data_IF_415565269317
#
_entry.id   IF_415565269317
#
_cell.length_a   1.000
_cell.length_b   1.000
_cell.length_c   1.000
_cell.angle_alpha   90.00
_cell.angle_beta   90.00
_cell.angle_gamma   90.00
#
_symmetry.space_group_name_H-M   'P 1'
#
loop_
_entity.id
_entity.type
_entity.pdbx_description
1 polymer ?
#
# COMPACT_ATOMS: atom_id res chain seq x y z
N UNK A 1 -21.78 0.86 -70.33
CA UNK A 1 -20.48 0.75 -69.20
C UNK A 1 -20.61 2.05 -68.69
N UNK A 2 -20.78 1.87 -66.85
CA UNK A 2 -20.80 2.51 -65.69
C UNK A 2 -20.16 2.04 -64.86
N UNK A 3 -19.43 2.18 -64.16
CA UNK A 3 -18.41 1.63 -63.45
C UNK A 3 -18.99 2.49 -62.37
N UNK A 4 -19.58 1.96 -61.13
CA UNK A 4 -20.00 3.30 -60.04
C UNK A 4 -18.62 2.75 -58.85
N UNK A 5 -18.10 3.83 -58.66
CA UNK A 5 -16.79 3.92 -56.86
C UNK A 5 -18.05 3.96 -56.39
N UNK A 6 -17.87 2.49 -55.89
CA UNK A 6 -17.91 2.62 -53.75
C UNK A 6 -16.75 3.55 -53.06
N UNK A 7 -16.93 4.58 -52.20
CA UNK A 7 -16.63 5.05 -51.30
C UNK A 7 -16.73 4.25 -50.04
N UNK A 8 -15.95 3.55 -49.50
CA UNK A 8 -16.11 3.37 -48.27
C UNK A 8 -15.72 4.11 -47.17
N UNK A 9 -16.17 4.80 -46.29
CA UNK A 9 -16.22 5.73 -45.12
C UNK A 9 -15.84 4.60 -44.38
N UNK A 10 -14.73 4.51 -43.83
CA UNK A 10 -13.73 3.95 -42.54
C UNK A 10 -14.45 4.97 -41.21
N UNK A 11 -15.31 5.12 -40.73
CA UNK A 11 -15.84 5.51 -39.69
C UNK A 11 -14.83 4.50 -38.49
N UNK A 12 -13.67 5.38 -38.23
CA UNK A 12 -12.90 5.34 -37.41
C UNK A 12 -13.38 5.51 -35.85
N UNK A 13 -13.13 4.37 -34.62
CA UNK A 13 -13.87 4.11 -33.67
C UNK A 13 -12.91 4.71 -33.12
N UNK A 14 -12.99 5.82 -32.54
CA UNK A 14 -12.03 6.31 -31.74
C UNK A 14 -12.18 5.79 -29.96
N UNK A 15 -11.40 4.59 -29.48
CA UNK A 15 -11.31 3.92 -28.73
C UNK A 15 -10.17 5.42 -27.19
N UNK A 16 -11.60 5.88 -26.79
CA UNK A 16 -11.72 6.50 -25.39
C UNK A 16 -10.99 5.84 -24.70
N UNK A 17 -9.54 5.63 -24.11
CA UNK A 17 -9.14 4.95 -23.32
C UNK A 17 -10.05 5.85 -22.10
N UNK A 18 -10.71 5.06 -21.04
CA UNK A 18 -11.49 5.13 -20.13
C UNK A 18 -10.36 5.18 -18.86
N UNK A 19 -10.24 6.25 -17.58
CA UNK A 19 -10.02 5.96 -16.34
C UNK A 19 -10.76 4.48 -16.03
N UNK A 20 -9.51 4.14 -15.35
CA UNK A 20 -9.60 2.72 -14.64
C UNK A 20 -9.16 3.02 -13.53
N UNK A 21 -10.25 3.96 -12.74
CA UNK A 21 -10.38 3.71 -10.95
C UNK A 21 -10.65 1.74 -10.33
N UNK A 22 -9.68 1.32 -10.05
CA UNK A 22 -9.47 0.28 -9.35
C UNK A 22 -10.16 0.63 -7.78
N UNK A 23 -9.58 1.66 -6.83
CA UNK A 23 -9.74 1.67 -5.50
C UNK A 23 -10.61 3.02 -5.28
N UNK A 24 -11.66 2.91 -5.01
CA UNK A 24 -12.31 4.14 -4.38
C UNK A 24 -11.76 4.71 -3.43
N UNK A 25 -11.02 3.78 -2.79
CA UNK A 25 -10.43 4.53 -1.56
C UNK A 25 -9.49 3.59 -0.83
N UNK A 26 -8.20 3.78 -0.01
CA UNK A 26 -7.46 3.23 0.95
C UNK A 26 -8.46 2.35 2.15
N UNK A 27 -9.14 3.49 2.40
CA UNK A 27 -9.87 3.59 3.86
C UNK A 27 -11.55 3.18 3.08
N UNK A 28 -12.46 1.92 3.85
CA UNK A 28 -13.65 1.87 2.97
C UNK A 28 -14.08 3.27 2.70
N UNK A 29 -16.00 3.24 2.41
CA UNK A 29 -16.44 4.31 1.96
C UNK A 29 -16.50 5.13 3.66
N UNK A 30 -16.61 6.58 3.83
CA UNK A 30 -16.68 6.93 4.92
C UNK A 30 -16.67 8.48 4.30
N UNK A 31 -17.34 9.93 5.21
CA UNK A 31 -17.97 10.78 5.57
C UNK A 31 -16.73 11.82 6.22
N UNK A 32 -15.67 11.35 6.78
CA UNK A 32 -14.89 11.90 7.52
C UNK A 32 -14.55 13.04 6.75
N UNK A 33 -14.18 14.14 6.91
CA UNK A 33 -13.54 15.34 6.71
C UNK A 33 -12.93 15.73 8.00
N UNK A 34 -11.63 16.62 7.48
CA UNK A 34 -10.37 16.99 8.40
C UNK A 34 -10.13 17.93 7.53
N UNK A 35 -10.56 19.52 8.23
CA UNK A 35 -9.98 20.44 7.08
C UNK A 35 -8.66 20.80 7.49
N UNK A 36 -7.88 22.17 6.82
CA UNK A 36 -7.07 22.35 7.14
C UNK A 36 -6.76 23.28 8.43
N UNK A 37 -7.72 24.20 8.96
CA UNK A 37 -8.06 24.97 10.15
C UNK A 37 -7.61 23.81 11.37
N UNK A 38 -7.69 22.18 11.24
CA UNK A 38 -7.66 21.42 12.15
C UNK A 38 -6.38 21.02 12.53
N UNK A 39 -5.62 21.58 11.95
CA UNK A 39 -4.09 21.17 11.74
C UNK A 39 -3.62 21.91 13.40
N UNK A 40 -3.46 20.32 14.26
CA UNK A 40 -2.69 19.85 15.27
C UNK A 40 -1.18 19.80 15.54
N UNK A 41 -0.33 19.67 16.91
CA UNK A 41 0.90 19.46 16.94
C UNK A 41 1.09 17.93 16.72
N UNK A 42 -0.59 17.14 17.18
CA UNK A 42 -0.67 15.61 16.84
C UNK A 42 -0.52 15.13 15.26
N UNK A 43 -0.72 15.89 14.11
CA UNK A 43 -0.97 15.58 13.04
C UNK A 43 0.06 16.02 12.41
N UNK A 44 0.00 15.70 10.74
CA UNK A 44 1.50 15.25 9.84
C UNK A 44 0.90 17.22 9.22
N UNK A 45 2.16 17.91 9.63
CA UNK A 45 1.61 19.53 9.00
C UNK A 45 2.67 19.47 7.33
N UNK A 46 1.40 20.22 6.20
CA UNK A 46 2.12 20.38 5.49
C UNK A 46 3.17 19.82 4.48
N UNK A 47 4.62 20.30 5.38
CA UNK A 47 5.89 20.08 5.16
C UNK A 47 6.03 18.45 5.28
N UNK A 48 5.69 18.05 6.48
CA UNK A 48 5.67 16.37 6.32
C UNK A 48 5.18 16.14 5.46
N UNK A 49 3.98 16.15 5.47
CA UNK A 49 3.37 15.65 4.10
C UNK A 49 3.95 15.70 2.85
N UNK A 50 4.86 16.48 2.24
CA UNK A 50 5.54 16.85 1.33
C UNK A 50 6.72 15.71 1.48
N UNK A 51 7.24 15.98 2.05
CA UNK A 51 8.44 15.32 2.54
C UNK A 51 8.16 13.92 2.29
N UNK A 52 7.21 12.87 3.27
CA UNK A 52 7.03 11.45 2.83
C UNK A 52 6.62 11.29 0.98
N UNK A 53 5.98 12.27 0.36
CA UNK A 53 5.93 12.27 -1.30
C UNK A 53 6.79 12.25 -2.12
N UNK A 54 7.75 12.94 -1.40
CA UNK A 54 8.84 13.75 -1.75
C UNK A 54 9.95 12.65 -1.78
N UNK A 55 9.99 11.29 -1.05
CA UNK A 55 10.61 10.38 -0.95
C UNK A 55 10.19 9.63 -1.84
N UNK A 56 8.68 9.20 -1.67
CA UNK A 56 8.00 8.27 -2.13
C UNK A 56 8.61 8.33 -4.09
N UNK A 57 8.06 9.76 -4.25
CA UNK A 57 8.40 9.93 -5.88
C UNK A 57 10.32 9.80 -6.69
N UNK A 58 10.94 9.95 -5.72
CA UNK A 58 12.77 10.25 -5.60
C UNK A 58 12.82 8.87 -5.79
N UNK A 59 11.95 7.49 -5.18
CA UNK A 59 12.40 6.48 -5.02
C UNK A 59 11.40 5.88 -6.43
N UNK A 60 10.39 5.65 -6.65
CA UNK A 60 9.72 5.00 -7.62
C UNK A 60 9.34 5.51 -8.95
N UNK A 61 9.17 6.90 -8.91
CA UNK A 61 9.03 8.07 -10.58
C UNK A 61 10.21 6.63 -11.83
N UNK A 62 12.10 7.08 -10.94
CA UNK A 62 12.38 5.78 -12.31
C UNK A 62 12.07 4.52 -12.49
N UNK A 63 12.01 4.13 -11.39
CA UNK A 63 11.06 2.51 -11.55
C UNK A 63 10.13 2.73 -12.05
N UNK A 64 9.22 3.49 -12.00
CA UNK A 64 7.80 3.60 -13.01
C UNK A 64 7.88 3.78 -14.37
N UNK A 65 8.91 4.72 -14.78
CA UNK A 65 9.56 4.78 -15.87
C UNK A 65 9.95 3.39 -16.74
N UNK A 66 10.99 2.67 -15.77
CA UNK A 66 11.36 1.69 -16.36
C UNK A 66 10.58 0.63 -16.47
N UNK A 67 9.21 0.61 -16.26
CA UNK A 67 7.92 -0.22 -16.42
C UNK A 67 6.98 0.33 -17.86
N UNK A 68 7.90 1.49 -18.39
CA UNK A 68 7.14 2.71 -19.18
C UNK A 68 5.70 3.50 -18.98
N UNK A 69 5.80 3.78 -17.83
CA UNK A 69 4.93 4.19 -17.28
C UNK A 69 4.58 5.87 -16.49
N UNK A 70 4.52 6.71 -16.28
CA UNK A 70 4.88 7.96 -15.54
C UNK A 70 3.82 7.86 -14.23
N UNK A 71 5.01 7.69 -12.90
CA UNK A 71 4.16 8.46 -11.86
C UNK A 71 3.95 9.62 -11.78
N UNK A 72 2.40 9.66 -10.98
CA UNK A 72 2.00 10.80 -10.85
C UNK A 72 1.29 11.27 -9.44
N UNK A 73 1.82 11.48 -8.39
CA UNK A 73 1.39 11.91 -6.93
C UNK A 73 0.80 13.15 -6.56
N UNK A 74 -0.29 13.04 -7.10
CA UNK A 74 -1.55 14.22 -6.40
C UNK A 74 -1.60 14.47 -5.27
N UNK A 75 -0.47 15.56 -4.78
CA UNK A 75 -0.36 16.15 -3.50
C UNK A 75 -1.58 16.96 -2.76
N UNK A 76 -2.86 16.28 -2.56
CA UNK A 76 -4.15 17.37 -2.46
C UNK A 76 -4.08 17.74 -0.75
N UNK A 77 -3.15 18.25 -0.13
CA UNK A 77 -3.10 18.70 0.71
C UNK A 77 -4.81 19.67 1.43
N UNK A 78 -5.28 20.42 0.64
CA UNK A 78 -5.99 21.66 0.71
C UNK A 78 -7.71 20.28 0.64
N UNK A 79 -7.21 19.36 0.59
CA UNK A 79 -8.89 18.21 0.15
C UNK A 79 -9.00 17.79 1.60
N UNK A 80 -9.87 17.60 2.60
CA UNK A 80 -10.13 17.69 3.90
C UNK A 80 -10.60 16.17 4.04
N UNK A 81 -10.64 15.03 2.58
CA UNK A 81 -11.41 13.99 2.52
C UNK A 81 -9.84 13.13 3.71
N UNK A 82 -10.61 11.96 4.38
CA UNK A 82 -9.92 11.03 5.33
C UNK A 82 -9.48 9.57 3.84
N UNK A 83 -9.38 10.10 2.76
CA UNK A 83 -9.01 8.64 2.23
C UNK A 83 -7.37 8.51 1.31
N UNK A 84 -7.34 7.79 0.75
CA UNK A 84 -6.34 8.06 -0.53
C UNK A 84 -6.63 7.16 -1.90
N UNK A 85 -6.37 7.03 -2.69
CA UNK A 85 -6.38 6.57 -3.93
C UNK A 85 -5.42 6.01 -5.09
N UNK A 86 -5.51 5.18 -5.54
CA UNK A 86 -5.03 4.75 -6.80
C UNK A 86 -5.84 4.80 -7.95
N UNK A 87 -5.25 5.15 -8.99
CA UNK A 87 -6.14 5.04 -10.60
C UNK A 87 -5.07 5.05 -11.38
N UNK A 88 -5.38 4.17 -12.90
CA UNK A 88 -4.22 4.10 -13.98
C UNK A 88 -5.18 4.77 -15.08
N UNK A 89 -4.55 5.60 -15.74
CA UNK A 89 -4.90 5.79 -17.34
C UNK A 89 -4.14 6.19 -18.33
N UNK A 90 -4.19 4.62 -18.91
CA UNK A 90 -2.75 4.59 -20.22
C UNK A 90 -1.89 4.25 -18.83
N UNK A 91 -0.24 5.07 -19.66
CA UNK A 91 0.67 4.56 -18.68
C UNK A 91 1.12 5.47 -17.73
N UNK A 92 -0.26 6.57 -17.07
CA UNK A 92 -0.30 7.00 -16.16
C UNK A 92 -0.91 6.37 -14.66
N UNK A 93 0.03 6.89 -13.87
CA UNK A 93 0.11 6.00 -12.19
C UNK A 93 0.51 6.98 -11.57
N UNK A 94 -1.50 7.01 -10.94
CA UNK A 94 -1.73 7.69 -10.35
C UNK A 94 -2.05 7.69 -9.01
N UNK A 95 -1.18 8.37 -8.07
CA UNK A 95 -1.92 8.18 -6.17
C UNK A 95 -2.21 9.34 -6.27
N UNK A 96 -3.65 9.34 -5.01
CA UNK A 96 -3.86 10.85 -4.58
C UNK A 96 -3.82 10.22 -3.38
N UNK A 97 -3.57 11.30 -2.97
CA UNK A 97 -3.14 11.63 -1.55
C UNK A 97 -3.60 12.52 -0.82
N UNK A 98 -4.53 12.67 -0.19
CA UNK A 98 -5.64 13.83 0.68
C UNK A 98 -5.34 13.70 2.10
N UNK A 99 -5.13 15.53 2.13
CA UNK A 99 -4.60 16.11 3.39
C UNK A 99 -5.67 15.96 4.71
N UNK A 100 -6.85 15.22 4.47
CA UNK A 100 -7.51 14.78 5.45
C UNK A 100 -7.07 13.73 6.14
N UNK A 101 -6.61 12.70 5.37
CA UNK A 101 -5.95 11.54 6.48
C UNK A 101 -4.71 11.97 6.84
N UNK A 102 -3.94 12.95 6.13
CA UNK A 102 -2.65 13.26 6.83
C UNK A 102 -3.21 14.06 8.17
N UNK A 103 -4.01 15.07 8.61
CA UNK A 103 -4.73 15.37 9.11
C UNK A 103 -5.50 14.38 10.55
N UNK A 104 -5.14 12.90 10.81
CA UNK A 104 -5.99 12.52 11.38
C UNK A 104 -5.12 12.03 12.46
N UNK A 105 -5.95 12.26 13.86
CA UNK A 105 -5.13 12.00 15.06
C UNK A 105 -4.01 10.96 15.25
N UNK A 106 -4.78 9.76 14.91
CA UNK A 106 -3.59 8.37 14.88
C UNK A 106 -2.34 8.40 13.44
N UNK A 107 -2.67 9.07 12.90
CA UNK A 107 -1.79 9.32 11.58
C UNK A 107 -0.12 10.13 11.74
N UNK A 108 1.07 9.12 11.54
CA UNK A 108 2.20 9.38 11.69
C UNK A 108 2.75 9.87 10.54
N UNK A 109 4.12 10.24 9.87
CA UNK A 109 4.61 10.11 9.07
C UNK A 109 4.97 8.99 8.28
N UNK A 110 5.13 7.76 8.90
CA UNK A 110 5.19 6.50 8.93
C UNK A 110 4.46 5.64 8.37
N UNK A 111 3.06 6.37 8.87
CA UNK A 111 2.06 5.78 8.62
C UNK A 111 1.48 6.18 7.26
N UNK A 112 1.75 7.55 7.15
CA UNK A 112 0.85 8.11 5.69
C UNK A 112 1.71 7.65 4.29
N UNK A 113 3.15 7.44 4.68
CA UNK A 113 3.96 7.11 4.03
C UNK A 113 3.70 5.14 3.42
N UNK A 114 3.53 4.48 4.48
CA UNK A 114 2.81 3.06 4.05
C UNK A 114 1.34 3.27 3.54
N UNK A 115 0.43 4.08 3.21
CA UNK A 115 -0.64 4.35 2.72
C UNK A 115 -0.10 4.94 1.08
N UNK A 116 0.97 5.55 0.85
CA UNK A 116 1.10 5.98 -0.48
C UNK A 116 1.96 4.56 -0.95
N UNK A 117 2.61 3.64 -0.14
CA UNK A 117 3.09 2.36 -0.48
C UNK A 117 2.38 2.13 -0.80
N UNK A 118 1.44 1.85 -0.21
CA UNK A 118 -0.20 0.81 -0.31
C UNK A 118 -0.83 1.25 -1.96
N UNK A 119 -1.61 2.34 -1.77
CA UNK A 119 -1.70 3.01 -3.19
C UNK A 119 -0.33 2.59 -4.61
N UNK A 120 0.43 2.78 -4.33
CA UNK A 120 1.83 2.42 -5.01
C UNK A 120 1.43 0.95 -5.25
N UNK A 121 1.33 0.14 -4.41
CA UNK A 121 1.20 -1.13 -4.16
C UNK A 121 0.28 -1.68 -5.80
N UNK A 122 -0.77 -1.22 -5.79
CA UNK A 122 -2.22 -1.45 -6.59
C UNK A 122 -1.63 -1.57 -7.78
N UNK A 123 -0.20 -0.86 -8.32
CA UNK A 123 -0.25 -0.58 -9.74
C UNK A 123 1.55 -1.69 -9.74
N UNK A 124 2.10 -1.81 -9.12
CA UNK A 124 3.37 -2.81 -9.11
C UNK A 124 3.24 -4.19 -8.00
N UNK A 125 2.87 -4.33 -7.29
CA UNK A 125 2.46 -4.96 -6.31
C UNK A 125 2.44 -6.65 -6.94
N UNK A 126 2.09 -7.07 -7.91
CA UNK A 126 1.51 -8.11 -8.84
C UNK A 126 0.65 -9.18 -8.12
N UNK A 127 0.57 -10.34 -8.38
CA UNK A 127 0.12 -10.89 -7.64
C UNK A 127 -0.24 -11.04 -6.17
N UNK A 128 -1.41 -11.55 -5.83
CA UNK A 128 -3.05 -11.51 -6.37
C UNK A 128 -3.26 -9.98 -6.21
N UNK A 129 -4.12 -10.57 -7.80
CA UNK A 129 -4.96 -9.43 -8.62
C UNK A 129 -6.36 -9.37 -8.18
N UNK A 130 -7.20 -8.37 -8.26
CA UNK A 130 -8.48 -7.84 -8.09
C UNK A 130 -9.24 -8.87 -9.02
N UNK A 131 -9.78 -9.94 -8.32
CA UNK A 131 -10.72 -10.24 -9.22
C UNK A 131 -11.71 -9.40 -10.28
N UNK A 132 -12.33 -10.48 -11.49
CA UNK A 132 -13.23 -9.88 -12.14
C UNK A 132 -12.81 -9.31 -14.00
N UNK A 133 -13.54 -9.25 -14.55
CA UNK A 133 -13.23 -9.25 -16.46
C UNK A 133 -12.65 -7.94 -16.55
N UNK A 134 -12.83 -7.05 -15.83
CA UNK A 134 -12.07 -5.68 -16.60
C UNK A 134 -10.79 -5.38 -15.51
N UNK A 135 -10.75 -6.13 -14.24
CA UNK A 135 -9.74 -5.42 -13.65
C UNK A 135 -8.13 -6.55 -14.02
N UNK A 136 -8.00 -6.00 -14.84
CA UNK A 136 -6.60 -6.94 -15.24
C UNK A 136 -5.13 -6.43 -14.66
N UNK A 137 -5.12 -5.12 -14.04
CA UNK A 137 -3.73 -4.54 -13.83
C UNK A 137 -3.42 -4.37 -11.95
N UNK A 138 -4.67 -3.94 -11.31
CA UNK A 138 -4.79 -3.92 -9.92
C UNK A 138 -4.65 -4.97 -9.16
N UNK A 139 -3.25 -4.77 -7.90
CA UNK A 139 -2.91 -5.90 -7.14
C UNK A 139 -4.51 -5.38 -5.83
N UNK A 140 -4.87 -6.66 -5.45
CA UNK A 140 -6.03 -6.73 -4.10
C UNK A 140 -5.61 -5.85 -3.23
N UNK A 141 -6.43 -5.72 -2.21
CA UNK A 141 -6.56 -4.97 -0.97
C UNK A 141 -5.01 -5.46 -0.10
N UNK A 142 -5.00 -6.99 -0.09
CA UNK A 142 -3.94 -7.81 1.17
C UNK A 142 -3.05 -7.42 0.24
N UNK A 143 -2.79 -7.73 -1.02
CA UNK A 143 -1.11 -7.87 -1.70
C UNK A 143 -0.51 -6.16 -1.83
N UNK A 144 -1.55 -5.43 -1.83
CA UNK A 144 -1.14 -4.09 -2.15
C UNK A 144 -0.41 -3.53 -0.30
N UNK A 145 -1.17 -4.17 1.12
CA UNK A 145 -0.46 -3.79 2.24
C UNK A 145 0.37 -4.79 2.27
N UNK A 146 0.85 -5.88 1.37
CA UNK A 146 1.92 -7.03 2.08
C UNK A 146 3.10 -6.13 0.99
N UNK A 147 3.19 -5.77 -0.38
CA UNK A 147 4.25 -5.24 -0.87
C UNK A 147 4.52 -3.55 -0.20
N UNK A 148 3.93 -3.01 0.51
CA UNK A 148 4.02 -1.81 1.39
C UNK A 148 5.10 -1.88 2.03
N UNK A 149 5.08 -2.58 2.77
CA UNK A 149 6.25 -3.45 3.92
C UNK A 149 7.26 -4.23 2.99
N UNK A 150 7.09 -5.52 1.97
CA UNK A 150 8.01 -6.21 1.44
C UNK A 150 9.33 -5.17 0.60
N UNK A 151 8.37 -4.34 -0.10
CA UNK A 151 9.26 -3.49 -1.06
C UNK A 151 9.35 -1.63 -1.14
N UNK A 152 8.23 -1.64 -0.75
CA UNK A 152 7.89 0.09 -0.64
C UNK A 152 8.85 0.96 -0.16
N UNK A 153 8.29 0.19 1.54
CA UNK A 153 8.63 1.16 2.78
C UNK A 153 10.16 0.50 2.72
N UNK A 154 10.70 -0.49 2.73
CA UNK A 154 12.17 -0.53 2.30
C UNK A 154 12.81 0.37 1.73
N UNK A 155 12.31 0.81 0.81
CA UNK A 155 13.27 1.52 -0.57
C UNK A 155 13.80 3.34 -0.27
N UNK A 156 12.43 3.65 0.75
CA UNK A 156 12.16 5.11 0.70
C UNK A 156 12.79 5.91 2.04
N UNK A 157 12.80 4.63 2.96
CA UNK A 157 14.10 5.05 4.00
C UNK A 157 15.56 4.63 4.05
N UNK A 158 16.46 5.59 4.38
CA UNK A 158 17.65 4.82 4.21
C UNK A 158 18.16 4.20 5.99
N UNK A 159 18.91 3.17 5.76
CA UNK A 159 19.53 2.32 6.89
C UNK A 159 19.64 3.04 8.33
N UNK A 160 20.34 4.66 7.97
CA UNK A 160 20.47 5.54 9.05
C UNK A 160 19.58 6.07 9.94
N UNK A 161 18.44 6.55 8.97
CA UNK A 161 17.26 6.88 9.24
C UNK A 161 16.53 5.82 9.93
N UNK A 162 16.37 4.44 9.72
CA UNK A 162 15.73 3.68 10.09
C UNK A 162 16.39 3.17 11.58
N UNK A 163 17.89 3.14 11.84
CA UNK A 163 18.50 3.05 13.24
C UNK A 163 18.24 4.51 14.36
N UNK A 164 18.09 5.55 13.67
CA UNK A 164 17.64 7.01 14.20
C UNK A 164 16.45 6.79 14.83
N UNK A 165 15.93 6.20 13.80
CA UNK A 165 14.26 6.38 14.42
C UNK A 165 13.55 5.32 15.82
N UNK A 166 14.54 4.06 15.53
CA UNK A 166 14.64 3.14 16.25
C UNK A 166 15.07 3.04 17.95
N UNK A 167 15.78 4.25 17.80
CA UNK A 167 16.66 4.64 19.07
C UNK A 167 15.69 5.46 19.76
N UNK A 168 14.40 5.86 19.07
CA UNK A 168 13.63 7.61 19.75
C UNK A 168 12.21 6.98 19.93
N UNK A 169 11.68 5.94 19.24
CA UNK A 169 10.63 5.53 19.07
C UNK A 169 10.35 4.49 20.46
N UNK A 170 9.31 4.40 20.62
CA UNK A 170 8.64 3.45 21.46
C UNK A 170 7.93 2.28 20.78
N UNK A 171 8.56 0.96 20.99
CA UNK A 171 8.88 0.08 19.79
C UNK A 171 7.72 -1.17 20.28
N UNK A 172 7.03 -1.45 20.57
CA UNK A 172 6.17 -3.00 21.10
C UNK A 172 6.98 -3.69 20.83
N UNK A 173 7.30 -4.33 22.18
CA UNK A 173 8.28 -5.47 22.69
C UNK A 173 7.90 -6.81 21.43
N UNK A 174 6.73 -7.29 21.25
CA UNK A 174 6.35 -8.36 20.02
C UNK A 174 7.27 -8.28 18.83
N UNK A 175 6.76 -6.49 18.25
CA UNK A 175 7.46 -6.62 16.89
C UNK A 175 9.18 -5.68 17.02
N UNK A 176 9.51 -5.58 18.33
CA UNK A 176 10.77 -5.69 18.56
C UNK A 176 11.90 -7.13 18.38
N UNK A 177 10.77 -8.07 19.22
CA UNK A 177 11.30 -8.99 19.19
C UNK A 177 11.45 -9.71 17.91
N UNK A 178 10.04 -9.92 16.85
CA UNK A 178 10.07 -10.28 15.67
C UNK A 178 11.31 -10.23 14.88
N UNK A 179 11.31 -8.57 14.66
CA UNK A 179 12.21 -7.75 13.75
C UNK A 179 13.24 -8.56 14.24
N UNK A 180 13.99 -8.07 15.51
CA UNK A 180 15.73 -8.79 15.71
C UNK A 180 15.40 -9.99 15.65
N UNK A 181 14.84 -10.44 15.74
CA UNK A 181 15.13 -12.15 15.46
C UNK A 181 15.17 -12.70 13.81
N UNK A 182 14.21 -11.59 13.21
CA UNK A 182 14.62 -12.09 11.37
C UNK A 182 15.38 -11.32 11.00
N UNK A 183 16.14 -10.55 11.00
CA UNK A 183 16.79 -9.64 10.97
C UNK A 183 18.01 -9.34 11.30
N UNK A 184 19.12 -10.00 10.46
CA UNK A 184 20.83 -9.97 11.37
C UNK A 184 21.54 -8.48 11.25
N UNK A 185 20.84 -7.65 10.84
CA UNK A 185 21.06 -6.45 10.65
C UNK A 185 20.26 -5.18 11.49
N UNK A 186 21.10 -4.12 12.38
CA UNK A 186 20.47 -3.58 13.25
C UNK A 186 19.16 -2.83 11.79
N UNK A 187 20.21 -1.93 10.71
CA UNK A 187 18.85 -1.11 9.82
C UNK A 187 18.01 -1.81 9.50
N UNK A 188 18.38 -2.87 8.60
CA UNK A 188 16.89 -4.26 8.40
C UNK A 188 15.81 -4.61 9.74
N UNK A 189 15.96 -4.53 10.95
CA UNK A 189 15.44 -4.85 12.23
C UNK A 189 14.94 -3.49 12.74
N UNK A 190 15.16 -2.33 12.00
CA UNK A 190 14.70 -1.08 12.48
C UNK A 190 13.59 -0.57 11.46
N UNK A 191 13.97 -1.17 9.78
CA UNK A 191 12.96 -1.00 9.34
C UNK A 191 11.67 -1.72 9.20
N UNK A 192 11.76 -2.93 9.52
CA UNK A 192 11.01 -3.87 10.19
C UNK A 192 10.07 -3.23 11.13
N UNK A 193 10.35 -3.00 12.29
CA UNK A 193 9.97 -2.38 13.44
C UNK A 193 8.92 -1.26 12.63
N UNK A 194 9.73 -0.11 12.25
CA UNK A 194 9.60 0.96 11.73
C UNK A 194 7.64 0.90 11.22
N UNK A 195 7.96 -0.07 9.81
CA UNK A 195 6.47 -0.43 9.44
C UNK A 195 5.77 -0.97 9.87
N UNK A 196 6.24 -2.49 10.84
CA UNK A 196 5.04 -2.59 12.10
C UNK A 196 4.28 -1.34 12.35
N UNK A 197 4.92 -0.97 13.19
CA UNK A 197 4.18 0.48 14.21
C UNK A 197 3.43 1.69 13.19
N UNK A 198 4.46 1.69 12.25
CA UNK A 198 2.90 2.42 11.00
C UNK A 198 1.81 1.72 10.53
N UNK A 199 2.14 -0.09 10.49
CA UNK A 199 0.68 -0.53 10.16
C UNK A 199 -0.61 -0.19 11.18
N UNK A 200 0.39 -0.24 12.77
CA UNK A 200 -0.59 -0.16 13.85
C UNK A 200 -1.38 0.76 13.81
N UNK A 201 -0.33 2.40 13.70
CA UNK A 201 -1.16 3.22 13.05
C UNK A 201 -2.53 3.70 12.48
N UNK A 202 -1.79 3.09 11.14
CA UNK A 202 -2.80 2.45 10.37
C UNK A 202 -3.68 2.08 10.66
N UNK A 203 -3.86 1.23 11.49
CA UNK A 203 -5.00 -0.07 11.57
C UNK A 203 -6.19 0.11 12.61
N UNK A 204 -5.43 1.14 13.75
CA UNK A 204 -6.23 2.06 14.51
C UNK A 204 -6.92 2.81 13.78
N UNK A 205 -6.45 3.31 12.73
CA UNK A 205 -7.65 4.61 12.15
C UNK A 205 -8.96 3.47 11.53
N UNK A 206 -8.54 2.31 10.92
CA UNK A 206 -9.31 1.60 10.55
C UNK A 206 -10.82 1.28 11.71
N UNK A 207 -9.98 1.02 13.00
CA UNK A 207 -11.15 0.53 13.96
C UNK A 207 -11.53 1.27 14.25
N UNK A 208 -10.95 3.01 14.72
CA UNK A 208 -11.96 4.51 14.73
C UNK A 208 -12.98 4.20 14.08
N UNK A 209 -12.66 4.52 12.56
CA UNK A 209 -13.46 4.84 11.71
C UNK A 209 -14.86 3.74 11.59
N UNK A 210 -15.23 2.61 11.57
CA UNK A 210 -15.72 1.46 10.69
C UNK A 210 -15.95 0.22 11.73
N UNK A 211 -14.88 -0.17 12.38
CA UNK A 211 -14.69 -1.10 13.41
C UNK A 211 -14.18 -1.16 15.11
N UNK A 212 -15.06 0.03 16.09
CA UNK A 212 -14.86 0.54 17.08
C UNK A 212 -14.85 -0.87 18.09
N UNK A 213 -15.50 -1.84 17.74
CA UNK A 213 -15.61 -2.89 18.46
C UNK A 213 -14.64 -4.13 18.61
N UNK A 214 -13.54 -4.09 17.37
CA UNK A 214 -12.58 -4.62 16.64
C UNK A 214 -11.42 -4.88 18.46
N UNK A 215 -10.88 -6.00 18.32
CA UNK A 215 -9.76 -6.08 19.08
C UNK A 215 -8.23 -5.74 18.38
N UNK A 216 -7.58 -5.42 18.40
CA UNK A 216 -6.34 -4.47 17.79
C UNK A 216 -5.29 -4.74 18.44
N UNK A 217 -3.65 -5.77 18.13
CA UNK A 217 -2.76 -5.84 18.99
C UNK A 217 -1.89 -6.71 18.36
N UNK A 218 -0.73 -6.97 18.83
CA UNK A 218 0.39 -7.83 18.02
C UNK A 218 0.17 -9.65 19.19
N UNK A 219 -0.25 -9.55 19.74
CA UNK A 219 -0.49 -10.24 21.09
C UNK A 219 -1.64 -11.53 20.13
N UNK A 220 -2.45 -10.70 19.62
CA UNK A 220 -3.47 -11.92 18.92
C UNK A 220 -4.49 -11.49 17.12
N UNK A 221 -3.24 -12.37 16.83
CA UNK A 221 -3.72 -12.58 15.42
C UNK A 221 -4.47 -12.77 14.65
N UNK A 222 -5.02 -12.74 13.76
CA UNK A 222 -6.52 -13.22 13.04
C UNK A 222 -6.25 -14.25 12.75
N UNK A 223 -6.55 -15.76 13.25
CA UNK A 223 -6.52 -17.10 12.79
C UNK A 223 -7.50 -17.68 11.90
N UNK A 224 -8.71 -16.67 11.39
CA UNK A 224 -9.74 -16.99 10.93
C UNK A 224 -8.65 -17.26 9.12
N UNK A 225 -9.74 -18.07 7.89
CA UNK A 225 -8.68 -18.64 7.15
C UNK A 225 -10.06 -18.54 5.82
N UNK A 226 -10.14 -17.78 5.02
CA UNK A 226 -10.36 -17.52 3.88
C UNK A 226 -10.69 -19.01 2.77
N UNK A 227 -12.14 -18.73 2.31
CA UNK A 227 -12.30 -19.85 1.37
C UNK A 227 -11.59 -19.47 -0.42
N UNK A 228 -11.50 -18.70 -0.32
CA UNK A 228 -11.10 -17.71 -1.72
C UNK A 228 -10.46 -16.55 -1.27
N UNK A 229 -9.25 -15.99 -2.10
CA UNK A 229 -8.75 -14.76 -1.47
C UNK A 229 -9.47 -13.53 -1.18
N UNK A 230 -9.40 -12.91 -0.76
CA UNK A 230 -10.76 -11.76 -0.27
C UNK A 230 -9.84 -10.19 -1.09
N UNK A 231 -10.52 -9.94 -2.39
CA UNK A 231 -10.30 -8.65 -2.84
C UNK A 231 -10.46 -7.80 -2.58
N UNK A 232 -11.52 -7.36 -1.32
CA UNK A 232 -11.71 -5.96 -0.55
C UNK A 232 -10.88 -5.49 0.28
N UNK A 233 -11.15 -5.02 1.21
CA UNK A 233 -10.60 -4.66 2.47
C UNK A 233 -10.57 -5.30 3.73
N UNK A 234 -9.57 -5.73 4.16
CA UNK A 234 -9.44 -6.45 5.32
C UNK A 234 -10.19 -6.51 6.31
N UNK A 235 -10.24 -6.84 7.47
CA UNK A 235 -10.34 -6.19 9.05
C UNK A 235 -9.22 -5.84 9.39
N UNK A 236 -9.27 -4.62 10.73
CA UNK A 236 -8.44 -4.03 11.05
C UNK A 236 -6.99 -5.14 11.35
N UNK A 237 -7.35 -6.08 12.22
CA UNK A 237 -6.21 -6.55 12.63
C UNK A 237 -5.48 -8.08 11.37
N UNK A 238 -6.21 -8.52 10.71
CA UNK A 238 -6.10 -9.34 9.14
C UNK A 238 -5.16 -8.13 8.62
N UNK A 239 -5.46 -7.05 8.34
CA UNK A 239 -4.03 -5.79 7.90
C UNK A 239 -3.01 -5.84 8.59
N UNK A 240 -3.21 -5.44 10.45
CA UNK A 240 -1.94 -5.33 11.16
C UNK A 240 -1.07 -6.70 10.89
N UNK A 241 -1.59 -8.31 10.79
CA UNK A 241 -0.98 -9.00 10.73
C UNK A 241 0.03 -9.36 9.51
N UNK A 242 -1.11 -8.25 8.53
CA UNK A 242 -0.54 -8.41 7.04
C UNK A 242 0.90 -7.57 6.76
N UNK A 243 0.90 -6.65 7.62
CA UNK A 243 2.04 -5.56 7.96
C UNK A 243 3.24 -6.01 8.59
N UNK A 244 2.76 -6.79 9.39
CA UNK A 244 3.95 -7.18 10.53
C UNK A 244 4.70 -8.33 9.52
N UNK A 245 3.88 -9.36 8.64
CA UNK A 245 4.41 -10.41 8.16
C UNK A 245 5.10 -10.04 7.17
N UNK A 246 4.53 -8.88 6.35
CA UNK A 246 5.89 -8.41 5.20
C UNK A 246 7.12 -7.41 5.43
N UNK A 247 7.06 -6.72 6.61
CA UNK A 247 8.39 -6.42 7.41
C UNK A 247 8.82 -7.73 7.56
N UNK A 248 8.88 -8.86 8.20
CA UNK A 248 9.46 -10.34 8.15
C UNK A 248 9.63 -10.88 7.27
N UNK A 249 9.54 -10.44 5.96
CA UNK A 249 9.76 -11.54 4.62
C UNK A 249 11.44 -10.95 4.33
N UNK A 250 11.90 -11.98 4.47
CA UNK A 250 13.35 -11.20 4.04
C UNK A 250 13.97 -11.45 2.17
N UNK A 251 13.00 -11.86 1.74
CA UNK A 251 13.03 -11.61 0.19
C UNK A 251 13.93 -10.43 -0.22
N UNK A 252 14.66 -10.61 -1.06
CA UNK A 252 15.73 -9.35 -1.92
C UNK A 252 14.95 -8.49 -1.64
N UNK A 253 14.95 -6.93 -1.44
CA UNK A 253 14.32 -5.59 -1.64
C UNK A 253 14.55 -5.60 -3.36
N UNK A 254 15.23 -5.48 -3.92
CA UNK A 254 15.40 -5.76 -5.39
C UNK A 254 14.62 -6.90 -6.39
N UNK A 255 14.74 -7.72 -5.40
CA UNK A 255 13.94 -8.67 -6.39
C UNK A 255 12.49 -8.13 -6.47
N UNK A 256 11.99 -8.19 -7.99
CA UNK A 256 10.49 -7.82 -8.43
C UNK A 256 9.51 -9.12 -8.04
N UNK A 257 8.42 -8.65 -7.76
CA UNK A 257 6.96 -9.44 -7.38
C UNK A 257 6.97 -9.77 -8.91
N UNK A 258 5.88 -10.65 -9.34
CA UNK A 258 5.29 -10.93 -10.77
C UNK A 258 3.97 -10.79 -10.42
N UNK A 259 3.30 -10.36 -11.78
CA UNK A 259 1.97 -9.96 -12.61
C UNK A 259 0.92 -11.21 -12.07
N UNK A 260 1.33 -12.24 -12.36
CA UNK A 260 0.83 -14.28 -12.36
C UNK A 260 1.04 -14.65 -11.60
N UNK A 261 2.40 -14.57 -10.90
CA UNK A 261 2.91 -15.96 -9.91
C UNK A 261 2.97 -15.12 -8.86
N UNK A 262 2.18 -15.72 -7.40
CA UNK A 262 2.33 -14.94 -6.44
C UNK A 262 3.51 -15.62 -5.48
N UNK A 263 3.98 -16.66 -5.95
CA UNK A 263 5.18 -16.91 -5.28
C UNK A 263 6.88 -16.03 -5.50
N UNK A 264 6.82 -15.40 -6.26
CA UNK A 264 8.29 -14.83 -7.07
C UNK A 264 8.00 -13.27 -5.92
N UNK A 265 9.27 -13.10 -5.76
CA UNK A 265 9.86 -12.39 -5.13
C UNK A 265 8.83 -11.89 -3.56
N UNK A 266 8.34 -12.92 -3.05
CA UNK A 266 7.66 -13.24 -1.53
C UNK A 266 7.69 -14.14 -0.64
N UNK A 267 7.36 -13.71 0.45
CA UNK A 267 7.79 -15.30 1.20
C UNK A 267 6.43 -15.62 1.79
N UNK A 268 5.99 -17.19 0.40
CA UNK A 268 4.95 -18.43 0.26
C UNK A 268 5.40 -19.20 1.28
N UNK A 269 4.07 -19.72 1.82
CA UNK A 269 4.10 -21.38 2.14
C UNK A 269 4.31 -22.67 1.38
N UNK A 270 3.98 -22.48 0.06
CA UNK A 270 4.90 -22.98 -0.84
C UNK A 270 6.27 -23.04 -1.19
N UNK A 271 6.77 -22.07 -0.81
CA UNK A 271 8.23 -21.99 -1.17
C UNK A 271 9.04 -22.39 0.54
N UNK A 272 7.99 -22.93 1.18
CA UNK A 272 8.68 -23.40 2.83
C UNK A 272 8.59 -22.69 3.71
N UNK A 273 8.12 -21.12 3.57
CA UNK A 273 8.20 -20.08 4.47
C UNK A 273 7.36 -20.48 5.69
N UNK A 274 8.00 -20.02 6.83
CA UNK A 274 6.40 -19.88 8.34
C UNK A 274 6.55 -18.84 8.47
N UNK A 275 7.48 -17.76 8.26
CA UNK A 275 7.36 -16.37 8.87
C UNK A 275 7.31 -15.22 7.82
N UNK A 276 6.66 -14.26 7.65
CA UNK A 276 6.87 -13.59 6.80
C UNK A 276 6.04 -13.85 5.93
N UNK A 277 4.79 -15.04 5.49
CA UNK A 277 3.64 -15.34 4.98
C UNK A 277 2.42 -14.27 4.80
N UNK A 278 2.27 -14.04 3.93
CA UNK A 278 0.88 -13.56 3.64
C UNK A 278 -0.62 -14.35 4.44
N UNK A 279 -1.14 -13.68 5.03
CA UNK A 279 -2.10 -13.82 6.50
C UNK A 279 -3.39 -14.54 5.53
N UNK A 280 -3.60 -15.93 6.16
CA UNK A 280 -4.65 -16.43 5.72
C UNK A 280 -6.10 -15.79 6.13
N UNK A 281 -6.60 -15.03 6.81
CA UNK A 281 -7.54 -14.09 7.10
C UNK A 281 -7.96 -13.14 5.97
N UNK A 282 -7.09 -13.12 4.91
CA UNK A 282 -7.23 -12.94 3.22
C UNK A 282 -6.56 -13.55 1.84
N UNK A 283 -5.73 -13.86 2.40
CA UNK A 283 -5.11 -14.75 1.86
C UNK A 283 -5.18 -16.41 1.42
N UNK A 284 -6.05 -16.89 0.07
CA UNK A 284 -5.70 -18.52 -0.04
C UNK A 284 -4.48 -18.99 -0.95
N UNK A 285 -3.56 -19.36 -0.63
CA UNK A 285 -2.42 -20.08 -1.38
C UNK A 285 -3.07 -20.75 -1.93
#
# INVERSE_FOLDING_TARGET
MFVKYFVFLFAGFIWLVQPQQVCNGFLPENDLKIPVSEVSIFTLNQNQFNSVLDRVEKVYQPIIASLGGKLEVKRLWTDDTVNASAMRFGNRYILNMYGGMARYPSITEEAFALVACHELGHHIAGAPKVGGWFNTWASNEGQSDYFAGLKCFRKIYSDQENVEWANNAEIHPIVLEKCTTQWASDADAAVCARFAMAGRAITQLFKEIKFPNDELGFESPDNSQVRETDDRHPRPQCRLDTYLASALCDRPIDEKTNDQDPEVGACTRLAGYTVGVRPLCWYKP
#
